data_IF_328198900391
#
_entry.id   IF_328198900391
#
_cell.length_a   1.000
_cell.length_b   1.000
_cell.length_c   1.000
_cell.angle_alpha   90.00
_cell.angle_beta   90.00
_cell.angle_gamma   90.00
#
_symmetry.space_group_name_H-M   'P 1'
#
loop_
_entity.id
_entity.type
_entity.pdbx_description
1 polymer ?
#
# COMPACT_ATOMS: atom_id res chain seq x y z
N UNK A 1 -0.85 25.11 9.05
CA UNK A 1 0.36 24.71 9.26
C UNK A 1 0.31 23.17 8.26
N UNK A 2 1.21 23.10 7.18
CA UNK A 2 0.93 21.64 7.03
C UNK A 2 2.39 20.92 7.17
N UNK A 3 2.30 19.93 8.69
CA UNK A 3 3.59 19.14 8.86
C UNK A 3 3.68 18.19 7.53
N UNK A 4 5.01 18.41 7.81
CA UNK A 4 5.49 17.81 6.68
C UNK A 4 5.44 16.16 7.15
N UNK A 5 5.42 14.90 6.23
CA UNK A 5 5.01 14.20 6.90
C UNK A 5 6.63 13.44 7.23
N UNK A 6 6.09 12.93 8.01
CA UNK A 6 7.71 12.44 8.85
C UNK A 6 7.94 11.50 7.55
N UNK A 7 9.65 11.08 7.50
CA UNK A 7 10.05 10.18 6.65
C UNK A 7 9.61 9.02 6.69
N UNK A 8 9.10 8.28 5.82
CA UNK A 8 9.23 6.56 6.03
C UNK A 8 10.12 5.58 6.18
N UNK A 9 9.76 5.39 7.15
CA UNK A 9 10.80 4.28 6.90
C UNK A 9 10.58 2.74 6.37
N UNK A 10 11.31 2.29 5.12
CA UNK A 10 10.93 0.98 5.05
C UNK A 10 10.91 0.15 5.51
N UNK A 11 9.44 -0.68 5.62
CA UNK A 11 9.48 -1.53 6.47
C UNK A 11 10.07 -2.96 6.64
N UNK A 12 11.15 -3.65 6.54
CA UNK A 12 11.99 -4.51 5.83
C UNK A 12 11.31 -6.23 6.01
N UNK A 13 10.58 -6.45 6.95
CA UNK A 13 9.89 -7.47 7.19
C UNK A 13 8.57 -7.71 6.66
N UNK A 14 7.73 -6.62 6.86
CA UNK A 14 6.69 -6.25 5.51
C UNK A 14 7.08 -6.77 3.94
N UNK A 15 8.32 -6.03 3.43
CA UNK A 15 9.12 -6.36 2.19
C UNK A 15 9.38 -8.07 1.92
N UNK A 16 10.18 -8.63 2.63
CA UNK A 16 10.12 -10.18 2.99
C UNK A 16 8.83 -11.16 3.11
N UNK A 17 7.94 -10.69 3.58
CA UNK A 17 6.86 -11.45 3.67
C UNK A 17 5.93 -11.22 2.55
N UNK A 18 6.10 -9.78 2.01
CA UNK A 18 5.31 -10.19 0.06
C UNK A 18 6.18 -10.68 -0.92
N UNK A 19 7.46 -10.79 -0.60
CA UNK A 19 8.08 -11.07 -1.66
C UNK A 19 8.39 -12.99 -1.51
N UNK A 20 8.05 -13.24 -0.13
CA UNK A 20 7.74 -14.86 0.46
C UNK A 20 6.14 -15.17 -0.53
N UNK A 21 5.34 -14.35 -0.28
CA UNK A 21 3.93 -15.04 -0.54
C UNK A 21 3.89 -14.58 -2.28
N UNK A 22 4.86 -14.11 -2.98
CA UNK A 22 4.66 -14.41 -4.50
C UNK A 22 4.47 -13.20 -4.94
N UNK A 23 3.97 -11.97 -4.13
CA UNK A 23 3.12 -11.03 -4.66
C UNK A 23 4.19 -9.56 -5.24
N UNK A 24 3.87 -9.18 -6.10
CA UNK A 24 4.79 -7.70 -5.95
C UNK A 24 3.70 -6.55 -5.21
N UNK A 25 4.32 -5.64 -5.19
CA UNK A 25 3.86 -3.99 -3.91
C UNK A 25 3.27 -3.69 -4.98
N UNK A 26 2.79 -3.49 -6.37
CA UNK A 26 2.06 -2.91 -7.26
C UNK A 26 0.68 -4.05 -7.47
N UNK A 27 0.91 -5.06 -7.22
CA UNK A 27 0.13 -6.34 -7.25
C UNK A 27 -1.04 -6.32 -6.22
N UNK A 28 -0.04 -6.32 -5.16
CA UNK A 28 -1.01 -6.41 -3.93
C UNK A 28 -1.58 -5.14 -3.65
N UNK A 29 -1.35 -4.09 -3.74
CA UNK A 29 -1.96 -2.28 -3.95
C UNK A 29 -3.44 -2.40 -4.92
N UNK A 30 -2.98 -3.51 -5.83
CA UNK A 30 -4.36 -3.19 -6.66
C UNK A 30 -5.66 -4.05 -6.20
N UNK A 31 -5.10 -5.71 -5.89
CA UNK A 31 -6.01 -6.61 -4.95
C UNK A 31 -6.75 -5.60 -3.98
N UNK A 32 -6.19 -5.23 -3.26
CA UNK A 32 -6.27 -4.55 -2.10
C UNK A 32 -7.46 -3.50 -2.24
N UNK A 33 -7.18 -2.56 -3.39
CA UNK A 33 -7.92 -1.54 -4.05
C UNK A 33 -9.37 -2.17 -4.76
N UNK A 34 -8.97 -3.17 -5.20
CA UNK A 34 -10.24 -4.71 -5.92
C UNK A 34 -11.22 -4.84 -4.51
N UNK A 35 -10.52 -5.06 -3.36
CA UNK A 35 -11.31 -5.88 -2.38
C UNK A 35 -11.94 -4.76 -1.26
N UNK A 36 -11.53 -3.24 -1.68
CA UNK A 36 -12.02 -2.33 -0.94
C UNK A 36 -13.64 -1.62 -1.32
N UNK A 37 -13.37 -2.18 -2.88
CA UNK A 37 -14.14 -1.58 -3.70
C UNK A 37 -15.31 -2.94 -3.48
N UNK A 38 -14.75 -4.49 -3.77
CA UNK A 38 -15.81 -5.19 -3.30
C UNK A 38 -17.20 -4.95 -2.26
N UNK A 39 -15.94 -4.43 -1.23
CA UNK A 39 -16.70 -4.39 0.30
C UNK A 39 -17.04 -2.10 0.46
N UNK A 40 -17.03 -1.69 -0.54
CA UNK A 40 -17.69 -0.66 -0.42
C UNK A 40 -16.92 1.00 0.02
N UNK A 41 -15.44 0.30 -0.14
CA UNK A 41 -14.62 0.90 0.47
C UNK A 41 -13.64 1.72 -0.94
N UNK A 42 -13.93 3.23 -1.16
CA UNK A 42 -12.88 3.94 -2.13
C UNK A 42 -11.60 4.17 -1.75
N UNK A 43 -10.97 2.83 -1.84
CA UNK A 43 -9.12 2.82 -1.12
C UNK A 43 -9.08 3.99 -2.74
N UNK A 44 -8.41 5.05 -2.19
CA UNK A 44 -7.76 6.08 -3.19
C UNK A 44 -6.02 6.27 -2.98
N UNK A 45 -5.30 5.29 -3.13
CA UNK A 45 -3.53 5.53 -3.16
C UNK A 45 -3.05 6.44 -4.06
N UNK A 46 -3.65 7.73 -3.80
CA UNK A 46 -2.88 9.00 -4.36
C UNK A 46 -1.62 8.97 -3.72
N UNK A 47 -1.17 8.93 -5.17
CA UNK A 47 -0.02 9.07 -5.36
C UNK A 47 0.91 10.21 -5.62
N UNK A 48 0.32 11.32 -5.02
CA UNK A 48 0.49 12.85 -5.19
C UNK A 48 1.98 12.78 -4.33
N UNK A 49 3.10 13.02 -5.08
CA UNK A 49 4.91 12.91 -4.71
C UNK A 49 4.77 13.79 -3.25
#
# INVERSE_FOLDING_TARGET
MTERPAQRTPNRQLAALIAEAGFSNAGLARRVDQLGLEHGLDLRYDKTS
#
